data_IF_078502197374
#
_entry.id   IF_078502197374
#
_cell.length_a   1.000
_cell.length_b   1.000
_cell.length_c   1.000
_cell.angle_alpha   90.00
_cell.angle_beta   90.00
_cell.angle_gamma   90.00
#
_symmetry.space_group_name_H-M   'P 1'
#
loop_
_entity.id
_entity.type
_entity.pdbx_description
1 polymer ?
#
# COMPACT_ATOMS: atom_id res chain seq x y z
N UNK A 1 -8.87 11.50 -12.27
CA UNK A 1 -7.78 12.37 -12.36
C UNK A 1 -7.36 12.00 -11.08
N UNK A 2 -5.96 11.93 -11.07
CA UNK A 2 -4.88 12.31 -10.04
C UNK A 2 -4.22 13.58 -9.52
N UNK A 3 -4.45 14.01 -8.19
CA UNK A 3 -3.72 14.81 -7.55
C UNK A 3 -2.67 15.36 -7.60
N UNK A 4 -1.65 14.61 -7.70
CA UNK A 4 -0.34 14.60 -7.57
C UNK A 4 0.09 14.22 -8.68
N UNK A 5 -0.09 13.67 -9.53
CA UNK A 5 0.35 13.08 -11.12
C UNK A 5 0.17 14.25 -12.25
N UNK A 6 -0.98 15.31 -11.88
CA UNK A 6 -1.26 16.54 -12.80
C UNK A 6 -0.25 16.93 -12.49
N UNK A 7 0.49 17.66 -11.33
CA UNK A 7 1.80 18.79 -11.35
C UNK A 7 2.47 18.68 -11.98
N UNK A 8 2.11 19.10 -13.03
CA UNK A 8 3.69 18.88 -14.27
C UNK A 8 4.92 19.89 -14.37
N UNK A 9 4.37 21.33 -13.62
CA UNK A 9 6.08 22.00 -13.59
C UNK A 9 6.81 21.67 -11.91
N UNK A 10 5.90 21.20 -11.15
CA UNK A 10 6.64 20.06 -10.38
C UNK A 10 7.52 19.23 -11.01
N UNK A 11 6.54 18.06 -11.35
CA UNK A 11 7.68 17.08 -12.46
C UNK A 11 8.73 17.01 -13.11
N UNK A 12 8.75 18.55 -14.02
CA UNK A 12 9.49 18.89 -14.62
C UNK A 12 10.89 19.69 -13.52
N UNK A 13 10.88 19.57 -12.84
CA UNK A 13 11.93 19.79 -11.82
C UNK A 13 12.78 18.37 -10.86
N UNK A 14 11.73 17.57 -11.04
CA UNK A 14 12.48 16.56 -10.33
C UNK A 14 12.81 14.98 -11.15
N UNK A 15 14.53 14.92 -10.83
CA UNK A 15 14.48 13.55 -11.20
C UNK A 15 13.72 12.33 -10.96
N UNK A 16 13.27 11.77 -11.68
CA UNK A 16 11.87 10.64 -11.54
C UNK A 16 12.76 9.43 -11.61
N UNK A 17 14.44 9.36 -11.73
CA UNK A 17 14.49 7.47 -11.76
C UNK A 17 14.37 6.76 -10.54
N UNK A 18 14.36 7.03 -9.49
CA UNK A 18 14.08 6.66 -8.58
C UNK A 18 12.54 6.41 -8.32
N UNK A 19 11.69 6.88 -8.30
CA UNK A 19 10.57 6.92 -8.13
C UNK A 19 9.78 6.11 -9.28
N UNK A 20 10.31 6.15 -10.66
CA UNK A 20 9.92 4.88 -11.56
C UNK A 20 10.79 3.53 -11.40
N UNK A 21 11.49 3.83 -10.46
CA UNK A 21 12.50 2.33 -9.96
C UNK A 21 11.48 1.91 -8.73
N UNK A 22 10.83 2.48 -7.92
CA UNK A 22 9.72 2.03 -7.49
C UNK A 22 8.24 1.86 -7.69
N UNK A 23 8.21 1.94 -8.84
CA UNK A 23 6.83 2.05 -9.61
C UNK A 23 6.92 0.69 -9.95
N UNK A 24 8.18 0.42 -10.81
CA UNK A 24 8.58 -1.18 -10.86
C UNK A 24 8.19 -1.65 -10.03
N UNK A 25 9.00 -1.51 -8.84
CA UNK A 25 8.62 -2.68 -8.15
C UNK A 25 7.25 -2.93 -7.19
N UNK A 26 6.64 -1.92 -7.42
CA UNK A 26 5.07 -1.89 -7.31
C UNK A 26 4.13 -2.30 -8.69
N UNK A 27 4.61 -2.63 -9.45
CA UNK A 27 4.03 -2.95 -10.93
C UNK A 27 2.82 -4.30 -10.56
N UNK A 28 1.44 -3.37 -10.49
CA UNK A 28 0.52 -4.47 -10.71
C UNK A 28 0.72 -5.88 -11.45
N UNK A 29 1.26 -6.11 -12.46
CA UNK A 29 1.71 -6.80 -13.80
C UNK A 29 2.09 -8.62 -12.92
N UNK A 30 1.15 -9.85 -13.36
CA UNK A 30 1.31 -10.95 -13.23
C UNK A 30 1.16 -11.13 -11.41
N UNK A 31 0.02 -10.14 -10.71
CA UNK A 31 -0.29 -10.26 -9.36
C UNK A 31 1.01 -9.91 -8.73
N UNK A 32 1.24 -8.49 -9.23
CA UNK A 32 2.52 -8.05 -8.64
C UNK A 32 3.87 -8.97 -8.12
N UNK A 33 4.18 -9.50 -9.20
CA UNK A 33 5.47 -10.58 -9.51
C UNK A 33 6.55 -10.00 -8.81
N UNK A 34 6.93 -8.65 -9.07
CA UNK A 34 8.44 -8.13 -8.99
C UNK A 34 8.36 -7.80 -7.57
N UNK A 35 7.01 -6.99 -6.98
CA UNK A 35 7.24 -7.39 -5.40
C UNK A 35 7.27 -8.43 -4.51
N UNK A 36 6.39 -9.44 -5.34
CA UNK A 36 6.92 -10.94 -4.15
C UNK A 36 7.91 -11.46 -4.24
N UNK A 37 8.60 -10.94 -5.72
CA UNK A 37 10.06 -11.66 -5.74
C UNK A 37 11.05 -10.95 -4.70
N UNK A 38 11.08 -9.55 -4.86
CA UNK A 38 11.86 -8.55 -3.96
C UNK A 38 11.42 -9.05 -2.29
N UNK A 39 10.32 -8.96 -2.14
CA UNK A 39 9.62 -9.50 -1.10
C UNK A 39 10.22 -11.01 -0.18
N UNK A 40 9.97 -11.65 -0.81
CA UNK A 40 10.69 -13.12 -0.71
C UNK A 40 12.30 -12.69 -0.44
N UNK A 41 12.71 -12.13 -1.33
CA UNK A 41 14.62 -12.28 -1.30
C UNK A 41 14.42 -11.63 0.17
N UNK A 42 14.27 -10.72 0.61
CA UNK A 42 14.14 -9.83 1.33
C UNK A 42 13.71 -10.83 3.06
N UNK A 43 12.64 -11.72 3.02
CA UNK A 43 12.75 -12.11 4.08
C UNK A 43 13.54 -13.31 4.20
N UNK A 44 14.30 -14.16 3.10
CA UNK A 44 15.28 -15.13 2.42
C UNK A 44 16.66 -13.98 3.89
N UNK A 45 16.98 -12.94 3.38
CA UNK A 45 17.88 -12.37 3.88
C UNK A 45 17.77 -11.75 5.54
N UNK A 46 16.09 -11.66 6.06
CA UNK A 46 16.44 -11.32 7.06
C UNK A 46 16.44 -12.59 8.30
N UNK A 47 16.31 -13.94 7.42
CA UNK A 47 15.94 -15.29 8.18
C UNK A 47 17.47 -16.02 8.16
N UNK A 48 18.21 -15.56 7.17
CA UNK A 48 19.41 -15.95 7.73
C UNK A 48 20.04 -15.27 8.25
N UNK A 49 19.67 -13.96 8.46
CA UNK A 49 20.25 -12.89 9.67
C UNK A 49 19.72 -13.63 11.01
N UNK A 50 18.87 -14.75 11.16
CA UNK A 50 18.07 -14.57 12.42
C UNK A 50 16.76 -13.58 13.18
N UNK A 51 16.16 -12.36 11.58
CA UNK A 51 15.63 -11.52 12.05
C UNK A 51 15.99 -10.29 13.40
N UNK A 52 17.27 -10.13 12.96
CA UNK A 52 18.05 -9.61 13.96
C UNK A 52 18.36 -8.03 13.68
N UNK A 53 18.49 -6.93 14.45
CA UNK A 53 18.74 -5.53 14.30
C UNK A 53 18.96 -5.21 12.41
N UNK A 54 17.89 -4.29 12.47
CA UNK A 54 18.40 -3.60 10.83
C UNK A 54 17.98 -4.72 9.91
N UNK A 55 17.75 -5.48 9.81
CA UNK A 55 16.41 -6.33 8.64
C UNK A 55 15.27 -6.52 8.76
N UNK A 56 14.34 -5.32 9.26
CA UNK A 56 13.18 -5.44 9.14
C UNK A 56 12.39 -5.69 8.11
N UNK A 57 11.64 -6.36 7.48
CA UNK A 57 10.89 -6.18 7.15
C UNK A 57 9.07 -6.27 7.00
N UNK A 58 8.57 -5.63 6.02
CA UNK A 58 7.24 -5.15 6.29
C UNK A 58 6.19 -5.20 4.70
N UNK A 59 5.17 -6.66 5.33
CA UNK A 59 4.25 -7.26 4.22
C UNK A 59 3.70 -5.97 4.05
N UNK A 60 3.43 -5.20 2.52
CA UNK A 60 2.53 -4.69 1.92
C UNK A 60 1.30 -5.58 2.14
N UNK A 61 -0.03 -4.97 3.37
CA UNK A 61 -0.45 -5.95 4.32
C UNK A 61 -2.02 -6.25 3.25
N UNK A 62 -2.31 -5.43 2.56
CA UNK A 62 -3.40 -5.64 1.45
C UNK A 62 -3.49 -6.91 0.42
N UNK A 63 -2.28 -7.26 0.11
CA UNK A 63 -1.52 -8.62 -0.76
C UNK A 63 -1.86 -9.69 -0.10
N UNK A 64 -1.57 -9.78 0.83
CA UNK A 64 -1.25 -11.09 2.04
C UNK A 64 -2.71 -10.92 2.15
N UNK A 65 -3.69 -9.60 2.66
CA UNK A 65 -5.47 -9.92 2.60
C UNK A 65 -6.19 -10.67 1.47
N UNK A 66 -5.56 -10.14 0.63
CA UNK A 66 -5.92 -10.83 -1.16
C UNK A 66 -5.49 -12.15 -1.19
N UNK A 67 -4.19 -12.73 -1.05
CA UNK A 67 -4.35 -13.85 -0.83
C UNK A 67 -4.74 -15.25 0.41
N UNK A 68 -5.29 -14.29 1.42
CA UNK A 68 -5.71 -15.14 2.55
C UNK A 68 -7.45 -15.10 1.74
N UNK A 69 -7.64 -13.89 1.34
CA UNK A 69 -9.33 -14.10 0.64
C UNK A 69 -9.38 -15.10 -0.79
N UNK A 70 -7.95 -15.59 -1.47
CA UNK A 70 -7.40 -16.51 -2.44
C UNK A 70 -7.73 -18.21 -2.15
N UNK A 71 -7.36 -18.22 -0.86
CA UNK A 71 -7.45 -19.28 -0.15
C UNK A 71 -8.52 -19.65 0.50
N UNK A 72 -9.04 -18.79 1.04
CA UNK A 72 -10.74 -18.59 1.38
C UNK A 72 -12.20 -18.62 0.37
N UNK A 73 -11.99 -18.34 -0.64
CA UNK A 73 -12.92 -18.41 -1.62
C UNK A 73 -12.62 -19.70 -2.61
N UNK A 74 -11.41 -20.31 -2.58
CA UNK A 74 -10.88 -21.16 -3.56
C UNK A 74 -11.10 -22.25 -3.05
N UNK A 75 -11.54 -22.81 -1.89
CA UNK A 75 -11.99 -24.38 -1.28
C UNK A 75 -12.92 -24.54 -0.40
N UNK A 76 -13.91 -25.56 -0.46
CA UNK A 76 -14.95 -25.12 0.71
C UNK A 76 -14.38 -25.54 2.07
N UNK A 77 -15.14 -25.06 2.75
CA UNK A 77 -15.18 -25.17 4.29
C UNK A 77 -15.33 -26.63 4.95
N UNK A 78 -15.88 -27.25 4.08
CA UNK A 78 -16.44 -28.80 4.59
C UNK A 78 -15.76 -29.53 3.44
N UNK A 79 -15.35 -30.91 4.13
CA UNK A 79 -15.52 -31.83 2.87
C UNK A 79 -16.54 -32.64 2.17
N UNK A 80 -16.62 -33.27 0.91
CA UNK A 80 -17.67 -33.75 1.03
C UNK A 80 -18.41 -34.80 1.53
N UNK A 81 -17.78 -35.57 2.56
CA UNK A 81 -17.83 -36.03 4.27
C UNK A 81 -18.86 -35.48 5.24
N UNK A 82 -18.87 -33.74 4.91
CA UNK A 82 -19.42 -33.04 5.54
C UNK A 82 -18.07 -32.57 6.94
N UNK A 83 -17.49 -33.45 7.44
CA UNK A 83 -16.37 -32.69 8.08
C UNK A 83 -15.44 -31.40 7.54
N UNK A 84 -15.01 -30.71 8.60
CA UNK A 84 -14.01 -29.85 8.57
C UNK A 84 -12.86 -30.29 7.14
N UNK A 85 -12.93 -29.02 6.26
CA UNK A 85 -11.45 -29.03 5.27
C UNK A 85 -9.98 -28.69 6.29
N UNK A 86 -9.14 -29.64 6.65
CA UNK A 86 -8.34 -29.08 7.64
C UNK A 86 -7.27 -28.87 6.38
N UNK A 87 -7.52 -29.21 5.53
CA UNK A 87 -6.49 -29.26 4.31
C UNK A 87 -6.14 -27.35 3.82
N UNK A 88 -7.18 -26.68 3.94
CA UNK A 88 -7.70 -25.53 3.91
C UNK A 88 -7.07 -24.45 4.65
N UNK A 89 -7.42 -25.15 6.50
CA UNK A 89 -7.32 -24.39 7.19
C UNK A 89 -6.02 -24.38 7.56
N UNK A 90 -4.69 -25.45 6.94
CA UNK A 90 -3.39 -25.55 7.52
C UNK A 90 -3.19 -24.90 6.41
N UNK A 91 -2.99 -24.61 5.24
CA UNK A 91 -2.78 -24.05 4.00
C UNK A 91 -2.31 -22.56 4.32
N UNK A 92 -3.94 -21.87 5.09
CA UNK A 92 -4.01 -20.49 5.50
C UNK A 92 -3.37 -20.06 6.89
N UNK A 93 -2.98 -21.02 7.53
CA UNK A 93 -2.17 -20.64 8.82
C UNK A 93 -1.14 -20.59 8.38
N UNK A 94 -0.75 -21.48 7.46
CA UNK A 94 0.73 -21.97 6.88
C UNK A 94 0.95 -20.44 6.34
N UNK A 95 0.09 -20.17 5.45
CA UNK A 95 0.61 -18.64 4.62
C UNK A 95 0.65 -17.63 5.25
N UNK A 96 -0.51 -17.13 6.74
CA UNK A 96 -0.24 -16.29 7.49
C UNK A 96 1.12 -16.14 8.39
N UNK A 97 1.13 -17.12 8.75
CA UNK A 97 2.52 -17.67 9.86
C UNK A 97 3.63 -17.28 8.74
N UNK A 98 4.03 -17.56 8.02
CA UNK A 98 4.98 -16.96 7.04
C UNK A 98 5.30 -16.00 6.19
N UNK A 99 4.13 -15.29 5.75
CA UNK A 99 3.80 -13.60 5.32
C UNK A 99 3.49 -12.94 5.95
N UNK A 100 3.36 -13.41 7.60
CA UNK A 100 3.01 -11.78 8.59
C UNK A 100 3.30 -12.44 9.98
N UNK A 101 3.48 -13.44 10.15
CA UNK A 101 4.06 -13.52 11.48
C UNK A 101 5.00 -13.58 11.76
N UNK A 102 6.09 -14.23 11.03
CA UNK A 102 7.44 -14.30 11.17
C UNK A 102 7.82 -12.14 11.00
N UNK A 103 7.78 -11.70 10.13
CA UNK A 103 7.96 -10.95 10.00
C UNK A 103 8.03 -10.11 11.58
N UNK A 104 7.18 -10.03 12.02
CA UNK A 104 7.05 -9.40 13.64
C UNK A 104 8.25 -9.70 14.74
N UNK A 105 8.79 -11.01 14.11
CA UNK A 105 9.72 -11.38 14.85
C UNK A 105 11.26 -10.65 15.03
N UNK A 106 10.98 -9.54 14.11
CA UNK A 106 11.90 -8.27 13.94
C UNK A 106 12.17 -7.67 15.10
N UNK A 107 13.17 -7.47 15.69
CA UNK A 107 13.70 -6.30 16.68
C UNK A 107 14.05 -5.02 16.02
N UNK A 108 13.27 -4.33 16.02
CA UNK A 108 13.45 -2.31 15.57
C UNK A 108 14.39 -2.31 16.46
N UNK A 109 15.38 -1.51 15.89
CA UNK A 109 16.68 -0.73 16.42
C UNK A 109 16.22 0.65 16.81
N UNK A 110 15.74 1.18 15.48
CA UNK A 110 15.26 2.41 15.92
C UNK A 110 14.30 3.46 16.75
N UNK A 111 15.05 4.34 17.49
CA UNK A 111 14.59 4.54 18.57
C UNK A 111 13.01 5.35 18.53
N UNK A 112 12.75 4.98 19.60
CA UNK A 112 10.92 5.47 19.11
C UNK A 112 10.95 7.15 19.56
N UNK A 113 10.30 7.62 18.80
CA UNK A 113 10.49 9.22 18.59
C UNK A 113 8.62 9.62 18.77
N UNK A 114 8.26 9.91 20.30
CA UNK A 114 6.52 10.11 20.56
C UNK A 114 6.61 11.77 19.58
N UNK A 115 6.94 12.14 19.55
CA UNK A 115 6.94 13.62 19.18
C UNK A 115 6.55 13.53 17.46
N UNK A 116 7.35 12.83 16.38
CA UNK A 116 6.98 12.09 15.02
C UNK A 116 5.94 11.42 15.45
N UNK A 117 5.55 10.33 16.16
CA UNK A 117 4.53 9.46 16.02
C UNK A 117 3.52 10.58 16.35
N UNK A 118 3.62 10.93 17.41
CA UNK A 118 2.49 12.19 17.18
C UNK A 118 2.03 13.04 16.02
N UNK A 119 2.96 13.71 15.79
CA UNK A 119 2.82 14.60 14.39
C UNK A 119 1.76 13.78 13.30
N UNK A 120 2.73 11.87 13.18
CA UNK A 120 2.34 11.57 11.82
C UNK A 120 0.89 11.01 12.60
N UNK A 121 0.24 10.47 13.55
CA UNK A 121 -1.20 10.38 13.72
C UNK A 121 -1.94 11.08 13.88
N UNK A 122 -1.50 12.71 13.84
CA UNK A 122 -2.84 13.55 14.26
C UNK A 122 -2.52 14.89 13.08
N UNK A 123 -2.05 14.40 11.95
CA UNK A 123 -1.93 15.12 10.41
C UNK A 123 -3.22 14.81 10.24
N UNK A 124 -4.04 15.72 9.46
CA UNK A 124 -4.93 15.95 8.58
C UNK A 124 -4.70 14.98 7.54
N UNK A 125 -6.11 14.08 7.11
CA UNK A 125 -6.01 13.33 5.83
C UNK A 125 -7.09 14.11 5.59
N UNK A 126 -6.96 14.39 4.01
CA UNK A 126 -7.98 14.81 2.75
C UNK A 126 -8.60 14.20 2.26
N UNK A 127 -9.58 14.00 1.56
CA UNK A 127 -10.59 13.07 0.72
C UNK A 127 -10.54 13.74 -0.35
N UNK A 128 -10.50 12.74 -1.07
CA UNK A 128 -10.19 12.82 -2.98
C UNK A 128 -10.58 14.75 -3.55
N UNK A 129 -11.97 14.60 -3.03
CA UNK A 129 -12.18 16.33 -3.58
C UNK A 129 -11.63 17.53 -2.97
N UNK A 130 -10.86 17.24 -1.58
CA UNK A 130 -10.07 18.19 -1.07
C UNK A 130 -8.74 18.18 -1.57
N UNK A 131 -8.16 17.08 -1.66
CA UNK A 131 -6.86 16.41 -2.71
C UNK A 131 -6.86 17.08 -3.79
N UNK A 132 -8.35 17.11 -4.37
CA UNK A 132 -8.14 17.37 -6.01
C UNK A 132 -7.75 19.14 -6.15
N UNK A 133 -8.82 19.60 -5.35
CA UNK A 133 -8.81 21.24 -4.94
C UNK A 133 -7.15 21.60 -4.50
N UNK A 134 -7.00 21.32 -3.15
CA UNK A 134 -5.20 21.80 -3.16
C UNK A 134 -4.31 21.69 -4.13
N UNK A 135 -4.75 20.65 -5.13
CA UNK A 135 -3.70 19.99 -6.55
C UNK A 135 -3.96 21.60 -7.50
N UNK A 136 -5.08 21.57 -7.02
CA UNK A 136 -5.36 22.93 -8.40
C UNK A 136 -5.30 24.37 -7.62
N UNK A 137 -4.78 24.81 -5.90
CA UNK A 137 -4.52 25.63 -5.79
C UNK A 137 -2.85 25.90 -6.03
N UNK A 138 -2.10 24.22 -6.17
CA UNK A 138 -0.70 24.51 -5.94
C UNK A 138 -0.22 24.58 -7.71
N UNK A 139 -1.47 24.32 -8.55
CA UNK A 139 -1.17 24.13 -10.24
C UNK A 139 -1.96 24.56 -10.55
N UNK A 140 -2.69 25.64 -11.35
CA UNK A 140 -3.89 26.19 -11.76
C UNK A 140 -4.50 24.95 -13.19
N UNK A 141 -5.79 25.05 -13.09
CA UNK A 141 -5.81 23.73 -13.94
C UNK A 141 -5.36 24.20 -15.40
N UNK A 142 -4.85 22.83 -16.34
CA UNK A 142 -3.96 23.45 -17.33
C UNK A 142 -4.78 23.20 -18.94
N UNK A 143 -5.81 22.33 -18.28
CA UNK A 143 -6.61 21.58 -19.47
C UNK A 143 -8.19 22.22 -19.54
N UNK A 144 -9.04 22.12 -20.62
CA UNK A 144 -10.94 22.29 -20.32
C UNK A 144 -11.96 21.48 -19.04
N UNK A 145 -10.42 19.73 -19.37
CA UNK A 145 -11.21 19.36 -18.20
C UNK A 145 -10.73 19.45 -17.07
N UNK A 146 -9.65 19.88 -17.02
CA UNK A 146 -8.89 19.99 -15.29
C UNK A 146 -10.00 21.45 -14.88
N UNK A 147 -10.32 22.39 -16.14
CA UNK A 147 -10.99 23.76 -15.80
C UNK A 147 -12.63 23.54 -15.22
N UNK A 148 -12.93 22.45 -16.13
CA UNK A 148 -14.37 22.09 -15.83
C UNK A 148 -14.60 21.37 -14.45
N UNK A 149 -13.55 20.53 -14.11
CA UNK A 149 -13.77 19.74 -12.64
C UNK A 149 -13.38 20.45 -11.43
N UNK A 150 -12.46 21.39 -11.95
CA UNK A 150 -12.27 22.56 -10.65
C UNK A 150 -13.71 23.21 -10.26
N UNK A 151 -14.33 23.78 -11.73
CA UNK A 151 -15.66 24.63 -11.30
C UNK A 151 -16.28 23.38 -10.49
N UNK A 152 -16.80 22.36 -10.86
CA UNK A 152 -17.36 21.46 -10.42
C UNK A 152 -17.45 20.94 -8.53
N UNK A 153 -15.73 21.02 -8.29
CA UNK A 153 -15.42 20.99 -6.86
C UNK A 153 -15.58 22.16 -6.03
N UNK A 154 -15.81 23.16 -6.93
CA UNK A 154 -16.11 24.62 -6.09
C UNK A 154 -17.03 24.54 -5.93
N UNK A 155 -18.20 24.36 -6.46
CA UNK A 155 -19.60 24.32 -6.76
C UNK A 155 -20.15 23.62 -5.51
N UNK A 156 -19.67 22.36 -5.19
CA UNK A 156 -19.41 21.23 -4.59
C UNK A 156 -19.46 22.02 -2.90
N UNK A 157 -18.56 22.81 -2.83
CA UNK A 157 -18.24 23.36 -1.53
C UNK A 157 -19.21 24.44 -1.32
N UNK A 158 -19.41 25.20 -1.76
CA UNK A 158 -20.33 25.62 -1.71
C UNK A 158 -22.24 25.43 -1.36
N UNK A 159 -22.52 24.34 -1.95
CA UNK A 159 -23.90 23.85 -1.99
C UNK A 159 -23.45 22.92 -0.35
N UNK A 160 -22.38 22.58 0.10
CA UNK A 160 -22.92 21.65 1.45
C UNK A 160 -22.02 22.41 2.77
N UNK A 161 -22.40 23.99 2.64
CA UNK A 161 -22.21 25.04 3.42
C UNK A 161 -23.70 25.75 3.94
#
# INVERSE_FOLDING_TARGET
MQPVKRLKRTWEKIESNKLEQLEQYMNVSKNFANYRLIFKSAKEEAEKYGWTVDKIVIPFTSLVLQDVYFIKTHSKDNTVSGGINLKKYDSMAKFISEEFVQCKQSKCSFERNDVIINYITTSPTFNENSLMLASFECEPPATSNEKEKWTMLQATIYTSS
#
